data_IF_082190162875
#
_entry.id   IF_082190162875
#
_cell.length_a   1.000
_cell.length_b   1.000
_cell.length_c   1.000
_cell.angle_alpha   90.00
_cell.angle_beta   90.00
_cell.angle_gamma   90.00
#
_symmetry.space_group_name_H-M   'P 1'
#
loop_
_entity.id
_entity.type
_entity.pdbx_description
1 polymer ?
#
# COMPACT_ATOMS: atom_id res chain seq x y z
N UNK A 1 3.62 14.57 20.77
CA UNK A 1 4.69 15.57 20.33
C UNK A 1 5.89 14.78 19.67
N UNK A 2 6.65 13.93 20.85
CA UNK A 2 7.89 13.02 20.40
C UNK A 2 7.99 12.42 18.83
N UNK A 3 6.78 11.52 18.23
CA UNK A 3 6.40 11.42 17.03
C UNK A 3 6.70 12.07 15.95
N UNK A 4 6.11 13.82 16.38
CA UNK A 4 6.50 14.88 15.37
C UNK A 4 7.77 15.02 14.83
N UNK A 5 8.53 15.95 16.66
CA UNK A 5 10.25 16.03 16.30
C UNK A 5 10.69 14.59 15.51
N UNK A 6 10.64 13.47 15.61
CA UNK A 6 11.06 12.63 14.90
C UNK A 6 10.98 12.10 13.59
N UNK A 7 9.94 13.28 13.08
CA UNK A 7 9.68 13.16 11.40
C UNK A 7 10.56 13.98 10.64
N UNK A 8 10.38 15.38 11.71
CA UNK A 8 11.17 16.32 11.03
C UNK A 8 12.88 16.22 11.13
N UNK A 9 13.39 15.49 12.32
CA UNK A 9 14.86 15.30 12.17
C UNK A 9 14.98 14.01 11.06
N UNK A 10 14.07 13.46 10.74
CA UNK A 10 14.49 12.17 9.68
C UNK A 10 14.41 12.54 8.16
N UNK A 11 14.25 13.87 7.94
CA UNK A 11 14.29 14.06 6.41
C UNK A 11 12.76 13.65 5.81
N UNK A 12 11.28 13.40 6.75
CA UNK A 12 10.28 13.56 6.49
C UNK A 12 9.61 12.22 6.37
N UNK A 13 8.50 11.71 6.41
CA UNK A 13 7.90 10.40 6.42
C UNK A 13 6.65 9.87 6.79
N UNK A 14 6.21 8.89 6.96
CA UNK A 14 4.90 8.89 7.26
C UNK A 14 4.88 8.69 8.45
N UNK A 15 3.97 8.89 9.55
CA UNK A 15 3.97 9.47 11.09
C UNK A 15 3.56 8.17 11.46
N UNK A 16 3.02 7.56 10.70
CA UNK A 16 2.30 5.98 11.61
C UNK A 16 3.20 5.15 11.63
N UNK A 17 4.26 5.39 10.59
CA UNK A 17 5.85 4.32 10.15
C UNK A 17 6.63 4.61 11.34
N UNK A 18 6.63 5.85 12.04
CA UNK A 18 7.62 6.21 12.85
C UNK A 18 7.11 5.77 14.36
N UNK A 19 5.91 5.93 14.39
CA UNK A 19 4.96 5.72 15.52
C UNK A 19 5.14 3.75 15.58
N UNK A 20 4.64 2.88 14.15
CA UNK A 20 5.06 2.07 14.45
C UNK A 20 6.94 1.24 14.93
N UNK A 21 7.74 1.88 14.50
CA UNK A 21 9.02 1.86 14.64
C UNK A 21 9.53 1.96 16.06
N UNK A 22 9.12 3.00 16.69
CA UNK A 22 8.88 3.71 17.98
C UNK A 22 7.96 2.27 19.22
N UNK A 23 7.23 1.68 18.42
CA UNK A 23 6.49 0.66 19.33
C UNK A 23 5.59 0.94 19.64
N UNK A 24 4.67 2.78 19.30
CA UNK A 24 4.23 2.81 20.19
C UNK A 24 2.32 2.68 19.42
N UNK A 25 2.43 1.99 18.42
CA UNK A 25 1.59 1.59 17.91
C UNK A 25 2.02 0.33 16.73
N UNK A 26 0.79 -0.38 16.29
CA UNK A 26 0.77 -1.67 15.34
C UNK A 26 0.23 -0.70 14.07
N UNK A 27 1.19 -1.87 13.21
CA UNK A 27 1.08 -0.88 11.36
C UNK A 27 -0.82 -1.49 11.26
N UNK A 28 -1.66 -2.43 12.28
CA UNK A 28 -2.85 -2.60 11.88
C UNK A 28 -3.45 -1.43 12.51
N UNK A 29 -2.99 -0.77 13.80
CA UNK A 29 -3.84 0.72 14.47
C UNK A 29 -3.23 1.68 13.66
N UNK A 30 -2.24 1.66 12.75
CA UNK A 30 -2.24 2.89 11.52
C UNK A 30 -3.29 2.64 10.71
N UNK A 31 -3.24 1.81 9.98
CA UNK A 31 -4.22 1.04 8.70
C UNK A 31 -5.56 1.49 9.70
N UNK A 32 -6.22 0.96 10.74
CA UNK A 32 -7.35 1.32 10.95
C UNK A 32 -7.96 2.47 11.75
N UNK A 33 -6.23 3.32 11.89
CA UNK A 33 -6.39 4.88 11.77
C UNK A 33 -7.26 5.43 10.52
N UNK A 34 -6.27 4.77 9.40
CA UNK A 34 -6.26 5.53 7.85
C UNK A 34 -7.97 5.56 7.22
N UNK A 35 -8.94 4.35 7.71
CA UNK A 35 -9.92 4.19 7.48
C UNK A 35 -10.96 4.77 8.48
N UNK A 36 -10.68 4.65 10.05
CA UNK A 36 -11.91 5.76 10.31
C UNK A 36 -11.94 7.55 9.99
N UNK A 37 -10.44 8.00 9.37
CA UNK A 37 -10.54 9.08 9.37
C UNK A 37 -10.30 9.66 7.71
N UNK A 38 -9.76 8.37 6.70
CA UNK A 38 -10.50 8.71 5.60
C UNK A 38 -11.30 8.08 4.69
N UNK A 39 -11.82 6.96 5.65
CA UNK A 39 -13.00 5.97 5.06
C UNK A 39 -12.48 5.23 4.14
N UNK A 40 -11.47 4.62 4.18
CA UNK A 40 -10.72 3.93 3.02
C UNK A 40 -10.73 2.62 3.91
N UNK A 41 -10.96 1.44 2.80
CA UNK A 41 -11.05 -0.23 3.67
C UNK A 41 -10.05 -0.52 3.53
N UNK A 42 -10.09 -1.16 5.42
CA UNK A 42 -8.97 -2.26 5.21
C UNK A 42 -9.45 -3.34 4.52
N UNK A 43 -7.39 -4.00 3.86
CA UNK A 43 -8.18 -5.40 3.41
C UNK A 43 -7.08 -6.48 4.17
N UNK A 44 -7.18 -7.31 4.86
CA UNK A 44 -6.17 -7.82 5.31
C UNK A 44 -5.78 -9.08 4.08
N UNK A 45 -4.49 -8.57 3.36
CA UNK A 45 -3.67 -9.62 2.32
C UNK A 45 -3.43 -10.38 2.40
N UNK A 46 -2.94 -10.57 3.71
CA UNK A 46 -2.76 -12.29 3.70
C UNK A 46 -3.31 -13.61 3.37
N UNK A 47 -5.16 -13.31 3.55
CA UNK A 47 -6.60 -13.71 3.11
C UNK A 47 -6.81 -13.85 1.44
N UNK A 48 -6.00 -12.87 0.78
CA UNK A 48 -6.17 -13.14 -0.72
C UNK A 48 -4.91 -13.62 -1.40
N UNK A 49 -5.63 -14.35 -2.39
CA UNK A 49 -4.75 -14.61 -4.03
C UNK A 49 -4.56 -14.13 -4.93
N UNK A 50 -3.95 -13.44 -5.21
CA UNK A 50 -3.15 -12.59 -6.59
C UNK A 50 -2.89 -13.67 -7.54
N UNK A 51 -4.07 -13.41 -8.73
CA UNK A 51 -3.60 -14.26 -9.85
C UNK A 51 -1.91 -13.40 -10.83
N UNK A 52 -1.28 -14.55 -11.33
CA UNK A 52 -0.64 -13.58 -11.76
C UNK A 52 -0.77 -12.82 -12.83
N UNK A 53 -1.38 -12.72 -13.94
CA UNK A 53 -1.86 -12.07 -14.56
C UNK A 53 -1.99 -10.90 -14.06
N UNK A 54 -2.52 -10.48 -12.73
CA UNK A 54 -2.74 -9.32 -12.06
C UNK A 54 -1.12 -8.57 -11.88
N UNK A 55 -0.71 -9.70 -11.65
CA UNK A 55 0.70 -9.24 -10.98
C UNK A 55 1.44 -8.65 -12.47
N UNK A 56 1.46 -9.06 -13.32
CA UNK A 56 1.29 -8.52 -14.48
C UNK A 56 1.28 -6.96 -15.23
N UNK A 57 0.44 -6.57 -14.38
CA UNK A 57 -0.81 -5.28 -14.89
C UNK A 57 0.06 -4.16 -14.51
N UNK A 58 0.83 -4.27 -12.91
CA UNK A 58 1.91 -3.38 -12.65
C UNK A 58 3.69 -3.82 -12.29
N UNK A 59 4.49 -3.36 -12.94
CA UNK A 59 5.86 -3.33 -13.06
C UNK A 59 6.63 -3.53 -11.20
N UNK A 60 6.71 -5.05 -10.87
CA UNK A 60 7.46 -5.35 -9.92
C UNK A 60 7.65 -3.35 -9.09
N UNK A 61 9.19 -2.83 -9.82
CA UNK A 61 9.48 -1.63 -9.75
C UNK A 61 8.44 -0.63 -9.18
N UNK A 62 7.32 -0.47 -9.78
CA UNK A 62 6.46 0.53 -9.16
C UNK A 62 5.60 0.02 -7.91
N UNK A 63 5.48 -1.58 -7.89
CA UNK A 63 4.86 -1.47 -6.33
C UNK A 63 5.73 -1.40 -5.60
N UNK A 64 7.18 -2.14 -5.58
CA UNK A 64 8.13 -1.72 -4.59
C UNK A 64 8.23 -0.52 -3.91
N UNK A 65 8.43 0.55 -4.79
CA UNK A 65 8.43 2.17 -5.10
C UNK A 65 7.41 2.42 -4.48
N UNK A 66 5.95 2.38 -5.01
CA UNK A 66 4.72 3.23 -3.58
C UNK A 66 3.92 1.79 -2.76
N UNK A 67 4.91 1.00 -2.79
CA UNK A 67 4.38 -0.02 -1.48
C UNK A 67 2.54 -0.51 -1.89
N UNK A 68 2.94 -0.85 -3.14
CA UNK A 68 1.21 -1.28 -3.48
C UNK A 68 1.37 -2.61 -4.27
N UNK A 69 -0.11 -3.51 -4.28
CA UNK A 69 -0.11 -4.61 -5.07
C UNK A 69 -1.04 -5.00 -6.26
N UNK A 70 -1.47 -4.51 -7.16
CA UNK A 70 -2.67 -5.10 -7.55
C UNK A 70 -3.34 -6.39 -7.41
N UNK A 71 -4.46 -6.56 -6.79
CA UNK A 71 -5.37 -7.54 -6.19
C UNK A 71 -6.17 -8.27 -7.53
N UNK A 72 -7.46 -7.45 -7.67
CA UNK A 72 -7.84 -8.11 -8.83
C UNK A 72 -8.41 -6.75 -9.86
N UNK A 73 -9.18 -7.22 -10.76
CA UNK A 73 -9.36 -6.39 -11.67
C UNK A 73 -10.89 -6.62 -12.37
N UNK A 74 -11.79 -5.86 -12.20
CA UNK A 74 -13.36 -5.90 -12.61
C UNK A 74 -13.96 -5.17 -13.50
N UNK A 75 -13.61 -5.35 -15.36
CA UNK A 75 -13.78 -4.41 -16.04
C UNK A 75 -13.01 -3.49 -16.17
N UNK A 76 -13.36 -2.30 -16.08
CA UNK A 76 -12.55 -1.21 -16.09
C UNK A 76 -11.80 -0.46 -14.52
N UNK A 77 -12.02 -1.35 -13.31
CA UNK A 77 -11.83 -1.15 -12.17
C UNK A 77 -10.42 -2.05 -11.64
N UNK A 78 -9.89 -1.22 -11.47
CA UNK A 78 -8.64 -1.85 -10.77
C UNK A 78 -8.80 -1.91 -9.31
N UNK A 79 -8.95 -2.89 -8.84
CA UNK A 79 -8.48 -3.13 -6.92
C UNK A 79 -7.17 -3.12 -6.78
N UNK A 80 -6.36 -2.29 -5.99
CA UNK A 80 -5.31 -2.13 -5.54
C UNK A 80 -4.79 -2.10 -4.18
N UNK A 81 -4.24 -2.93 -3.15
CA UNK A 81 -3.80 -3.09 -1.93
C UNK A 81 -2.36 -1.59 -1.89
N UNK A 82 -2.66 -0.91 -1.17
CA UNK A 82 -1.22 -0.17 -0.68
C UNK A 82 -1.44 0.10 0.96
N UNK A 83 -0.27 0.41 1.33
CA UNK A 83 0.65 0.75 2.65
C UNK A 83 0.17 2.05 2.87
N UNK A 84 0.02 3.16 1.82
CA UNK A 84 -0.35 4.59 2.07
C UNK A 84 -1.20 5.20 0.90
N UNK A 85 -2.88 5.17 1.11
CA UNK A 85 -3.55 5.47 0.41
C UNK A 85 -3.64 6.91 0.30
N UNK A 86 -2.50 7.56 0.96
CA UNK A 86 -2.93 9.18 1.19
C UNK A 86 -1.89 9.61 0.01
N UNK A 87 -1.09 8.69 -0.75
CA UNK A 87 -0.34 9.18 -2.25
C UNK A 87 -1.04 9.32 -3.12
N UNK A 88 -1.52 10.30 -3.66
CA UNK A 88 -2.51 10.54 -4.50
C UNK A 88 -1.41 10.42 -6.09
N UNK A 89 -0.13 10.74 -6.42
CA UNK A 89 1.03 10.47 -6.84
C UNK A 89 0.79 9.01 -7.86
N UNK A 90 1.21 8.33 -6.46
CA UNK A 90 0.76 6.46 -6.80
C UNK A 90 -0.58 6.06 -7.38
N UNK A 91 -1.72 7.30 -6.50
CA UNK A 91 -2.73 6.40 -7.61
C UNK A 91 -3.16 6.95 -8.80
N UNK A 92 -2.44 8.28 -8.99
CA UNK A 92 -2.83 8.39 -10.70
C UNK A 92 -1.56 7.77 -11.82
N UNK A 93 -0.61 7.42 -10.79
CA UNK A 93 0.41 6.95 -11.46
C UNK A 93 0.00 5.26 -12.07
N UNK A 94 -0.48 4.57 -11.00
CA UNK A 94 -1.21 3.54 -11.32
C UNK A 94 -2.44 2.88 -12.73
N UNK A 95 -2.95 4.46 -12.45
CA UNK A 95 -4.19 4.77 -13.47
C UNK A 95 -3.87 4.67 -14.69
N UNK A 96 -2.79 5.58 -14.51
CA UNK A 96 -2.03 5.84 -15.96
C UNK A 96 -1.48 4.65 -16.81
N UNK A 97 -0.86 3.90 -15.74
CA UNK A 97 -0.26 2.72 -16.04
C UNK A 97 -1.33 1.61 -16.58
N UNK A 98 -2.04 1.20 -15.59
CA UNK A 98 -3.01 0.08 -16.01
C UNK A 98 -4.17 0.53 -16.58
N UNK A 99 -4.81 1.52 -17.50
CA UNK A 99 -5.61 1.97 -17.71
C UNK A 99 -6.81 1.68 -17.09
N UNK A 100 -6.76 1.46 -15.89
CA UNK A 100 -7.67 1.48 -15.19
C UNK A 100 -8.70 2.71 -13.82
N UNK A 101 -9.48 2.65 -13.60
CA UNK A 101 -9.70 3.26 -11.99
C UNK A 101 -9.34 2.57 -11.11
N UNK A 102 -8.46 3.11 -10.11
CA UNK A 102 -8.10 2.38 -8.79
C UNK A 102 -8.95 2.14 -7.84
N UNK A 103 -9.49 1.49 -7.49
CA UNK A 103 -10.12 0.99 -5.91
C UNK A 103 -8.72 0.43 -5.30
N UNK A 104 -8.96 1.91 -4.38
CA UNK A 104 -7.65 1.64 -3.13
C UNK A 104 -8.28 1.02 -1.92
N UNK A 105 -7.22 -0.04 -1.38
CA UNK A 105 -7.65 -0.73 -0.11
C UNK A 105 -6.36 -0.39 1.06
N UNK A 106 -6.67 -0.31 2.27
CA UNK A 106 -5.46 -0.27 2.90
C UNK A 106 -4.98 -1.10 3.54
N UNK A 107 -3.68 -1.81 3.55
CA UNK A 107 -3.75 -2.55 4.28
C UNK A 107 -2.08 -2.31 5.01
N UNK A 108 -1.32 -3.63 5.71
CA UNK A 108 -0.33 -3.08 6.91
C UNK A 108 0.97 -3.13 5.58
N UNK A 109 1.91 -2.24 6.17
CA UNK A 109 3.31 -2.13 5.36
C UNK A 109 3.87 -3.78 5.26
N UNK A 110 3.68 -4.65 6.12
CA UNK A 110 4.65 -5.96 6.28
C UNK A 110 3.32 -6.64 5.42
N UNK A 111 2.52 -6.72 5.10
CA UNK A 111 1.51 -7.50 4.10
C UNK A 111 1.90 -7.31 2.65
N UNK A 112 1.62 -6.47 2.77
CA UNK A 112 2.20 -5.68 1.16
C UNK A 112 3.73 -5.91 0.57
N UNK A 113 5.24 -5.81 1.49
CA UNK A 113 6.11 -6.24 1.32
C UNK A 113 5.80 -7.58 1.15
N UNK A 114 4.99 -8.79 2.02
CA UNK A 114 5.21 -9.95 1.56
C UNK A 114 4.69 -10.46 0.41
N UNK A 115 3.92 -9.39 -0.08
CA UNK A 115 3.14 -9.95 -0.75
C UNK A 115 3.79 -9.72 -2.21
N UNK A 116 4.37 -8.73 -2.17
CA UNK A 116 5.66 -8.50 -3.26
C UNK A 116 6.91 -9.44 -3.49
N UNK A 117 6.90 -10.03 -2.49
CA UNK A 117 8.42 -10.83 -2.17
C UNK A 117 7.33 -12.28 -2.78
N UNK A 118 6.58 -12.58 -2.30
CA UNK A 118 5.36 -13.66 -2.62
C UNK A 118 5.14 -13.64 -4.72
N UNK A 119 5.04 -12.61 -5.09
CA UNK A 119 4.73 -12.50 -6.19
C UNK A 119 5.26 -12.30 -7.36
N UNK A 120 6.17 -11.14 -6.89
CA UNK A 120 7.35 -10.91 -7.94
C UNK A 120 8.86 -11.27 -7.96
N UNK A 121 8.82 -12.43 -7.39
CA UNK A 121 10.18 -13.12 -7.19
C UNK A 121 11.19 -13.17 -8.37
N UNK A 122 10.07 -13.39 -9.43
CA UNK A 122 11.10 -13.74 -10.70
C UNK A 122 11.24 -12.55 -11.85
N UNK A 123 10.80 -11.16 -10.95
CA UNK A 123 11.06 -9.70 -12.04
C UNK A 123 11.97 -8.86 -11.46
N UNK A 124 13.11 -9.50 -11.03
CA UNK A 124 14.14 -8.19 -10.15
C UNK A 124 14.89 -7.55 -11.46
#
# INVERSE_FOLDING_TARGET
EKGLNLQKERGGGLIGEILVALGYAKEEDIAQALTVQYGFPFLPLANYEISPEMVSIIPARVCRQYLLIPIDKIGNNLTVAMSNPLNVQAIEDIELLSGCSAQIFVCTLSDIKKAIDKYYKDQE
#
